data_IF_457502421311
#
_entry.id   IF_457502421311
#
_cell.length_a   1.000
_cell.length_b   1.000
_cell.length_c   1.000
_cell.angle_alpha   90.00
_cell.angle_beta   90.00
_cell.angle_gamma   90.00
#
_symmetry.space_group_name_H-M   'P 1'
#
loop_
_entity.id
_entity.type
_entity.pdbx_description
1 polymer ?
#
# COMPACT_ATOMS: atom_id res chain seq x y z
N UNK A 1 -8.72 -4.55 7.00
CA UNK A 1 -8.31 -4.28 5.32
C UNK A 1 -8.25 -5.36 4.70
N UNK A 2 -8.85 -4.80 3.50
CA UNK A 2 -9.94 -5.84 2.44
C UNK A 2 -8.53 -5.59 0.75
N UNK A 3 -8.07 -6.96 0.39
CA UNK A 3 -7.90 -7.07 -1.32
C UNK A 3 -9.19 -7.32 -2.10
N UNK A 4 -9.45 -6.33 -2.91
CA UNK A 4 -10.57 -6.57 -3.42
C UNK A 4 -10.00 -7.14 -5.18
N UNK A 5 -8.97 -8.18 -5.07
CA UNK A 5 -8.12 -8.89 -5.76
C UNK A 5 -9.23 -8.54 -7.67
N UNK A 6 -10.02 -8.89 -7.84
CA UNK A 6 -10.69 -8.79 -9.12
C UNK A 6 -10.56 -7.62 -9.70
N UNK A 7 -10.61 -6.16 -8.62
CA UNK A 7 -10.44 -4.78 -9.43
C UNK A 7 -9.14 -3.98 -8.88
N UNK A 8 -8.19 -4.46 -8.56
CA UNK A 8 -7.08 -4.05 -8.09
C UNK A 8 -7.06 -2.56 -6.98
N UNK A 9 -8.08 -2.88 -5.96
CA UNK A 9 -8.20 -1.89 -4.95
C UNK A 9 -8.13 -2.77 -3.89
N UNK A 10 -7.92 -1.55 -2.72
CA UNK A 10 -8.47 -1.93 -1.32
C UNK A 10 -8.97 -1.23 -0.53
N UNK A 11 -9.58 -1.81 0.42
CA UNK A 11 -10.93 -1.33 1.31
C UNK A 11 -10.32 -1.29 2.21
N UNK A 12 -10.53 -0.18 3.10
CA UNK A 12 -10.30 0.17 4.44
C UNK A 12 -11.87 -0.05 4.94
N UNK A 13 -12.32 -0.46 6.19
CA UNK A 13 -13.09 -0.57 6.96
C UNK A 13 -12.64 -0.25 8.65
N UNK A 14 -13.51 -0.20 9.39
CA UNK A 14 -13.38 0.18 11.27
C UNK A 14 -13.59 -1.03 11.40
N UNK A 15 -12.79 -1.15 12.70
CA UNK A 15 -12.20 -3.10 13.40
C UNK A 15 -13.30 -3.30 13.92
N UNK A 16 -14.01 -2.40 14.65
CA UNK A 16 -15.16 -2.23 15.44
C UNK A 16 -16.44 -2.13 14.80
N UNK A 17 -17.47 -2.95 15.40
CA UNK A 17 -19.41 -2.96 14.75
C UNK A 17 -19.38 -1.84 14.70
N UNK A 18 -20.12 -1.62 13.37
CA UNK A 18 -20.96 -1.98 12.54
C UNK A 18 -19.49 -2.30 11.10
N UNK A 19 -18.12 -2.20 11.22
CA UNK A 19 -17.14 -2.53 10.19
C UNK A 19 -17.41 -1.55 9.35
N UNK A 20 -18.07 -0.30 9.57
CA UNK A 20 -18.68 0.45 8.66
C UNK A 20 -17.36 0.92 7.62
N UNK A 21 -17.72 1.03 6.09
CA UNK A 21 -15.73 1.33 5.23
C UNK A 21 -16.21 2.74 5.45
N UNK A 22 -14.50 3.20 5.76
CA UNK A 22 -13.97 4.02 5.36
C UNK A 22 -13.45 4.59 4.40
N UNK A 23 -13.23 3.72 3.53
CA UNK A 23 -13.07 3.98 2.19
C UNK A 23 -12.49 3.07 1.02
N UNK A 24 -12.08 3.18 0.07
CA UNK A 24 -11.20 2.48 -1.02
C UNK A 24 -9.89 3.55 -1.99
N UNK A 25 -9.02 2.83 -1.90
CA UNK A 25 -8.11 3.34 -2.75
C UNK A 25 -7.88 2.11 -3.79
N UNK A 26 -6.29 2.72 -4.77
CA UNK A 26 -5.45 1.92 -5.50
C UNK A 26 -4.09 1.61 -5.36
N UNK A 27 -3.06 1.66 -5.79
CA UNK A 27 -1.82 1.74 -5.75
C UNK A 27 -1.36 1.69 -6.65
N UNK A 28 -1.14 3.69 -7.34
CA UNK A 28 -0.42 3.53 -9.24
C UNK A 28 0.58 3.56 -8.79
N UNK A 29 1.45 3.77 -9.95
CA UNK A 29 2.96 4.37 -10.13
C UNK A 29 3.33 4.74 -9.36
N UNK A 30 4.67 5.18 -9.18
CA UNK A 30 5.74 6.23 -8.31
C UNK A 30 6.61 6.17 -9.72
N UNK A 31 6.76 7.21 -10.40
CA UNK A 31 8.10 7.80 -11.18
C UNK A 31 9.02 8.17 -10.68
N UNK A 32 9.22 8.45 -8.99
CA UNK A 32 9.89 9.57 -8.45
C UNK A 32 10.44 8.97 -7.11
N UNK A 33 10.05 7.40 -7.45
CA UNK A 33 10.87 6.62 -6.31
C UNK A 33 12.11 6.29 -6.10
N UNK A 34 12.28 6.07 -4.44
CA UNK A 34 13.92 6.08 -4.08
C UNK A 34 13.91 4.60 -3.48
N UNK A 35 14.65 3.53 -3.91
CA UNK A 35 15.10 2.87 -3.70
C UNK A 35 16.60 2.93 -3.31
N UNK A 36 17.01 2.17 -1.68
CA UNK A 36 18.36 1.75 -1.52
C UNK A 36 19.33 3.64 -1.57
N UNK A 37 18.40 4.58 -2.00
CA UNK A 37 19.60 5.63 -2.10
C UNK A 37 19.40 6.41 -3.15
N UNK A 38 18.55 5.41 -4.20
CA UNK A 38 18.78 5.54 -6.05
C UNK A 38 17.72 5.77 -6.69
N UNK A 39 17.00 7.20 -7.22
CA UNK A 39 15.93 7.26 -8.09
C UNK A 39 15.47 6.26 -8.51
N UNK A 40 14.01 5.51 -8.53
CA UNK A 40 13.85 4.64 -9.13
C UNK A 40 12.12 4.63 -9.47
N UNK A 41 11.82 4.28 -10.83
CA UNK A 41 10.56 3.93 -10.88
C UNK A 41 9.80 2.70 -10.80
N UNK A 42 8.85 2.89 -9.55
CA UNK A 42 7.48 1.13 -9.07
C UNK A 42 6.70 1.82 -9.60
N UNK A 43 6.40 0.73 -10.36
CA UNK A 43 4.81 0.44 -10.71
C UNK A 43 3.94 0.80 -9.40
N UNK A 44 2.36 0.22 -10.03
CA UNK A 44 1.43 0.25 -8.89
C UNK A 44 1.34 -1.41 -8.43
N UNK A 45 0.15 -1.75 -7.50
CA UNK A 45 0.24 -2.98 -7.56
C UNK A 45 -1.27 -3.47 -7.83
N UNK A 46 -1.39 -4.45 -8.33
CA UNK A 46 -2.48 -5.19 -9.22
C UNK A 46 -2.07 -6.93 -9.01
N UNK A 47 -3.57 -7.30 -8.78
CA UNK A 47 -3.81 -8.93 -8.37
C UNK A 47 -3.79 -9.52 -7.12
N UNK A 48 -3.47 -8.37 -6.32
CA UNK A 48 -3.21 -8.50 -4.54
C UNK A 48 -3.33 -9.75 -4.01
N UNK A 49 -3.17 -11.21 -3.81
CA UNK A 49 -3.34 -11.97 -2.65
C UNK A 49 -3.45 -11.45 -1.56
N UNK A 50 -2.36 -11.03 -0.99
CA UNK A 50 -1.65 -11.09 0.34
C UNK A 50 -1.71 -9.49 0.96
N UNK A 51 -2.02 -9.79 1.52
CA UNK A 51 -1.59 -7.91 2.62
C UNK A 51 -1.22 -8.37 3.86
N UNK A 52 -0.55 -6.57 4.85
CA UNK A 52 -0.24 -7.09 5.97
C UNK A 52 0.35 -5.44 6.56
N UNK A 53 -0.68 -5.39 7.55
CA UNK A 53 -0.45 -4.03 8.54
C UNK A 53 -0.61 -3.70 9.35
N UNK A 54 0.45 -2.53 9.54
CA UNK A 54 1.18 -2.44 11.33
C UNK A 54 0.67 -0.56 11.37
N UNK A 55 0.02 -0.41 12.49
CA UNK A 55 0.41 0.96 12.79
C UNK A 55 1.49 1.42 13.68
N UNK A 56 2.35 0.16 14.16
CA UNK A 56 3.89 0.59 14.70
C UNK A 56 4.80 0.87 14.50
N UNK A 57 5.65 2.17 14.61
CA UNK A 57 6.93 2.42 13.58
C UNK A 57 7.61 1.27 13.24
N UNK A 58 8.04 1.44 12.01
CA UNK A 58 8.98 0.45 11.49
C UNK A 58 10.32 1.02 11.07
N UNK A 59 10.53 2.04 11.00
CA UNK A 59 11.89 2.87 10.88
C UNK A 59 11.55 4.70 11.10
N UNK A 60 12.35 5.40 10.60
CA UNK A 60 12.49 6.66 10.75
C UNK A 60 11.81 7.28 9.70
N UNK A 61 11.59 8.85 9.92
CA UNK A 61 10.65 9.58 8.88
C UNK A 61 9.16 9.09 8.56
N UNK A 62 9.10 8.91 7.04
CA UNK A 62 7.65 8.38 7.01
C UNK A 62 6.85 7.12 7.41
N UNK A 63 8.10 6.20 7.97
CA UNK A 63 7.64 4.75 8.11
C UNK A 63 7.41 4.71 9.64
N UNK A 64 7.68 6.41 10.33
CA UNK A 64 6.99 6.10 12.37
C UNK A 64 5.66 5.95 12.33
N UNK A 65 4.75 6.14 11.63
CA UNK A 65 3.47 6.28 11.89
C UNK A 65 2.94 4.66 10.88
N UNK A 66 4.09 4.05 10.99
CA UNK A 66 3.84 2.37 10.23
C UNK A 66 3.63 1.94 8.78
N UNK A 67 3.25 0.96 8.44
CA UNK A 67 3.37 0.36 7.07
C UNK A 67 2.46 -0.57 6.37
N UNK A 68 1.65 -0.33 5.64
CA UNK A 68 0.97 -1.12 4.50
C UNK A 68 1.66 -2.28 3.50
N UNK A 69 2.28 -3.34 4.08
CA UNK A 69 2.42 -4.18 2.60
C UNK A 69 1.21 -4.63 2.06
N UNK A 70 1.58 -4.73 0.51
CA UNK A 70 0.60 -5.48 -0.60
C UNK A 70 1.59 -6.17 -1.39
N UNK A 71 1.19 -7.65 -1.73
CA UNK A 71 2.32 -8.23 -2.99
C UNK A 71 1.05 -7.83 -4.12
N UNK A 72 2.32 -8.20 -5.09
CA UNK A 72 1.94 -7.53 -6.58
C UNK A 72 2.22 -8.41 -7.52
N UNK A 73 0.89 -8.62 -7.75
CA UNK A 73 0.90 -10.38 -8.83
C UNK A 73 1.84 -9.63 -10.66
N UNK A 74 2.15 -8.64 -10.86
CA UNK A 74 2.25 -7.82 -11.65
C UNK A 74 3.42 -7.00 -11.63
N UNK A 75 4.59 -7.32 -11.49
CA UNK A 75 5.37 -6.43 -11.07
C UNK A 75 6.54 -5.93 -12.84
N UNK A 76 5.75 -4.95 -13.11
CA UNK A 76 6.18 -4.21 -14.64
C UNK A 76 7.05 -3.21 -14.27
N UNK A 77 7.71 -2.70 -13.18
CA UNK A 77 8.94 -1.74 -13.94
C UNK A 77 9.89 -1.61 -12.89
N UNK A 78 10.89 -2.49 -13.21
CA UNK A 78 10.79 -3.18 -14.08
C UNK A 78 10.22 -4.52 -14.68
N UNK A 79 10.12 -5.14 -15.62
CA UNK A 79 9.72 -6.72 -15.57
C UNK A 79 10.38 -7.54 -14.56
N UNK A 80 9.83 -8.11 -13.62
CA UNK A 80 10.20 -9.17 -12.88
C UNK A 80 9.14 -10.25 -12.30
N UNK A 81 9.54 -10.80 -11.88
CA UNK A 81 8.94 -11.50 -10.87
C UNK A 81 7.90 -10.88 -9.71
N UNK A 82 6.34 -11.68 -9.19
CA UNK A 82 5.81 -11.16 -8.44
C UNK A 82 6.52 -10.28 -7.31
N UNK A 83 6.19 -9.67 -6.55
CA UNK A 83 6.72 -8.38 -5.48
C UNK A 83 6.06 -8.40 -4.22
N UNK A 84 6.81 -7.31 -3.09
CA UNK A 84 6.04 -6.89 -2.49
C UNK A 84 5.98 -5.36 -2.40
N UNK A 85 5.24 -4.52 -2.65
CA UNK A 85 5.00 -3.18 -2.36
C UNK A 85 4.90 -2.47 -0.65
N UNK A 86 5.04 -1.59 -0.53
CA UNK A 86 5.51 -1.28 0.95
C UNK A 86 5.09 0.67 1.03
N UNK A 87 4.30 0.71 1.61
CA UNK A 87 3.53 1.85 1.51
C UNK A 87 3.41 2.71 2.86
N UNK A 88 4.08 3.82 3.17
CA UNK A 88 3.99 4.33 4.38
C UNK A 88 2.92 4.26 4.94
N UNK A 89 1.93 4.48 6.08
CA UNK A 89 0.34 4.70 6.82
C UNK A 89 0.09 5.82 6.35
N UNK A 90 0.73 6.45 6.78
CA UNK A 90 0.83 8.38 6.65
C UNK A 90 0.27 8.51 5.21
N UNK A 91 0.36 8.35 3.95
CA UNK A 91 0.03 8.16 2.94
C UNK A 91 -1.20 7.80 2.56
N UNK A 92 -1.97 6.63 3.21
CA UNK A 92 -2.98 6.11 3.29
C UNK A 92 -4.07 6.85 3.75
N UNK A 93 -3.51 6.86 5.11
CA UNK A 93 -4.23 8.04 5.77
C UNK A 93 -4.86 9.21 5.51
N UNK A 94 -3.75 10.04 4.29
CA UNK A 94 -3.87 10.86 3.83
C UNK A 94 -4.70 10.86 2.70
N UNK A 95 -5.05 9.73 2.21
CA UNK A 95 -5.50 9.39 0.86
C UNK A 95 -7.13 9.28 1.46
N UNK A 96 -7.06 9.06 2.81
CA UNK A 96 -8.28 8.79 3.16
C UNK A 96 -9.01 9.91 3.90
N UNK A 97 -8.46 10.76 4.00
CA UNK A 97 -8.66 12.14 4.91
C UNK A 97 -9.03 11.54 6.44
N UNK A 98 -7.95 10.55 6.90
CA UNK A 98 -7.86 9.99 8.33
C UNK A 98 -6.97 11.31 9.14
N UNK A 99 -7.79 11.38 9.42
CA UNK A 99 -6.77 12.46 11.25
C UNK A 99 -5.50 11.98 12.14
#
# INVERSE_FOLDING_TARGET
>A
MVSSQGNNSYLLYQASEPYSQVGRFRIGVNLNGMENGRETSIDGASETDGLAVTHLPVGHGVWQQGMLVVQDGHNHLPDANQAFKWLPWSSIAKQLDMQ
#
